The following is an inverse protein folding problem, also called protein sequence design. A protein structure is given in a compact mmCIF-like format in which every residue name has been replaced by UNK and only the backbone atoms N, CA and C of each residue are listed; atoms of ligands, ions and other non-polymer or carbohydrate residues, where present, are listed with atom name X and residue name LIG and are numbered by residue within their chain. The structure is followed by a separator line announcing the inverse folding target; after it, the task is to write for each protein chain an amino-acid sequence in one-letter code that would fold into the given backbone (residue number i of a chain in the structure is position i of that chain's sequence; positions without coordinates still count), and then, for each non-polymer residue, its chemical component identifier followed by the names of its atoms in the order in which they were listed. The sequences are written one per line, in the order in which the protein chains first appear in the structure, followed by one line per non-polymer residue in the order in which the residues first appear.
data_IF_464396288119
#
_entry.id   IF_464396288119
#
_cell.length_a   1.000
_cell.length_b   1.000
_cell.length_c   1.000
_cell.angle_alpha   90.00
_cell.angle_beta   90.00
_cell.angle_gamma   90.00
#
_symmetry.space_group_name_H-M   'P 1'
#
loop_
_entity.id
_entity.type
_entity.pdbx_description
1 polymer ?
#
# COMPACT_ATOMS: atom_id res chain seq x y z
N UNK A 1 18.97 -29.58 -3.99
CA UNK A 1 17.44 -29.63 -4.19
C UNK A 1 16.69 -28.90 -3.95
N UNK A 2 16.59 -27.99 -5.52
CA UNK A 2 15.96 -26.99 -5.87
C UNK A 2 14.40 -27.09 -6.19
N UNK A 3 13.36 -26.84 -5.65
CA UNK A 3 12.16 -27.24 -6.00
C UNK A 3 11.67 -25.72 -6.21
N UNK A 4 11.89 -25.33 -7.77
CA UNK A 4 11.23 -23.44 -7.66
C UNK A 4 9.68 -23.97 -7.40
N UNK A 5 9.28 -23.46 -6.35
CA UNK A 5 7.65 -23.10 -6.75
C UNK A 5 7.18 -21.98 -7.48
N UNK A 6 7.01 -22.51 -8.88
CA UNK A 6 6.54 -21.52 -9.96
C UNK A 6 5.18 -21.06 -9.64
N UNK A 7 4.40 -20.23 -9.21
CA UNK A 7 3.06 -19.66 -9.67
C UNK A 7 2.92 -19.16 -10.63
N UNK A 8 2.47 -20.40 -12.17
CA UNK A 8 2.22 -19.91 -13.53
C UNK A 8 1.11 -19.13 -13.39
N UNK A 9 1.23 -18.58 -13.66
CA UNK A 9 -0.49 -17.68 -13.91
C UNK A 9 -1.03 -17.92 -15.68
N UNK A 10 -1.31 -18.58 -15.98
CA UNK A 10 -1.18 -19.08 -17.60
C UNK A 10 -2.25 -17.86 -18.25
N UNK A 11 -1.96 -17.30 -18.99
CA UNK A 11 -2.90 -16.46 -20.41
C UNK A 11 -4.25 -16.36 -19.88
N UNK A 12 -5.14 -17.32 -19.59
CA UNK A 12 -6.33 -17.89 -19.31
C UNK A 12 -7.04 -17.34 -18.00
N UNK A 13 -5.70 -16.49 -17.20
CA UNK A 13 -6.66 -16.22 -15.54
C UNK A 13 -6.51 -17.13 -14.88
N UNK A 14 -6.37 -18.60 -14.92
CA UNK A 14 -6.82 -20.03 -14.55
C UNK A 14 -5.45 -20.46 -13.33
N UNK A 15 -5.01 -20.35 -12.43
CA UNK A 15 -4.17 -20.72 -11.72
C UNK A 15 -4.66 -22.34 -11.83
N UNK A 16 -3.23 -23.28 -11.83
CA UNK A 16 -2.82 -24.18 -11.66
C UNK A 16 -3.12 -24.82 -10.23
N UNK A 17 -3.60 -26.24 -10.27
CA UNK A 17 -4.08 -26.61 -8.85
C UNK A 17 -3.38 -26.66 -8.33
N UNK A 18 -1.96 -26.85 -8.43
CA UNK A 18 -0.67 -26.53 -7.42
C UNK A 18 -0.63 -25.00 -6.60
N UNK A 19 -1.69 -24.21 -7.61
CA UNK A 19 -1.06 -22.64 -7.30
C UNK A 19 -1.82 -22.35 -5.79
N UNK A 20 -3.33 -22.76 -6.43
CA UNK A 20 -4.56 -22.68 -5.10
C UNK A 20 -4.57 -22.81 -4.22
N UNK A 21 -3.99 -23.86 -3.89
CA UNK A 21 -3.03 -24.57 -2.26
C UNK A 21 -2.90 -23.49 -1.39
N UNK A 22 -1.68 -22.66 -2.03
CA UNK A 22 -0.96 -21.76 -0.83
C UNK A 22 -1.49 -20.31 -1.35
N UNK A 23 -2.81 -19.94 -1.96
CA UNK A 23 -3.15 -18.86 -1.79
C UNK A 23 -3.86 -18.36 -0.55
N UNK A 24 -4.65 -18.75 0.38
CA UNK A 24 -4.79 -19.00 1.50
C UNK A 24 -3.94 -19.02 2.28
N UNK A 25 -2.94 -19.33 2.22
CA UNK A 25 -1.82 -19.93 3.17
C UNK A 25 -0.87 -18.65 4.28
N UNK A 26 -1.16 -19.06 5.60
CA UNK A 26 -0.47 -18.16 6.09
C UNK A 26 0.93 -18.15 5.83
N UNK A 27 1.81 -17.01 5.82
CA UNK A 27 2.90 -16.22 4.96
C UNK A 27 4.06 -16.84 6.20
N UNK A 28 3.78 -16.54 7.36
CA UNK A 28 4.22 -17.03 8.49
C UNK A 28 4.40 -18.79 8.58
N UNK A 29 3.48 -19.33 8.31
CA UNK A 29 3.41 -20.65 8.76
C UNK A 29 4.30 -21.08 7.50
N UNK A 30 4.04 -21.07 6.45
CA UNK A 30 4.81 -21.55 5.18
C UNK A 30 6.42 -21.57 5.47
N UNK A 31 6.61 -20.53 6.21
CA UNK A 31 7.96 -20.23 6.06
C UNK A 31 8.42 -20.83 7.45
N UNK A 32 7.84 -21.33 8.52
CA UNK A 32 8.52 -21.47 9.31
C UNK A 32 8.15 -23.36 9.16
N UNK A 33 7.18 -23.72 7.58
CA UNK A 33 7.25 -25.57 7.98
C UNK A 33 8.72 -25.43 6.70
N UNK A 34 9.27 -24.54 6.24
CA UNK A 34 10.27 -24.08 5.09
C UNK A 34 11.83 -24.42 5.83
N UNK A 35 11.77 -23.18 7.16
CA UNK A 35 12.90 -22.96 6.97
C UNK A 35 13.01 -23.48 8.49
N UNK A 36 14.29 -24.23 9.08
CA UNK A 36 14.21 -24.58 10.24
C UNK A 36 14.68 -23.19 11.33
N UNK A 37 15.69 -22.20 10.93
CA UNK A 37 16.55 -21.47 11.71
C UNK A 37 15.49 -20.27 11.81
N UNK A 38 15.34 -20.21 13.07
CA UNK A 38 14.34 -18.27 13.63
C UNK A 38 15.17 -16.93 12.92
N UNK A 39 16.23 -16.95 12.95
CA UNK A 39 16.85 -15.66 12.42
C UNK A 39 16.16 -15.61 10.51
N UNK A 40 16.37 -17.18 10.25
CA UNK A 40 16.44 -16.82 8.39
C UNK A 40 14.98 -16.70 8.56
N UNK A 41 13.92 -17.05 9.12
CA UNK A 41 12.15 -16.92 8.79
C UNK A 41 12.64 -15.53 8.85
N UNK A 42 12.60 -14.79 10.11
CA UNK A 42 12.71 -13.29 10.21
C UNK A 42 13.01 -12.39 9.30
N UNK A 43 14.02 -13.15 8.28
CA UNK A 43 14.93 -12.47 7.12
C UNK A 43 13.90 -12.43 6.19
N UNK A 44 13.30 -13.38 5.91
CA UNK A 44 12.65 -14.06 4.50
C UNK A 44 11.34 -13.52 4.88
N UNK A 45 10.74 -12.97 6.30
CA UNK A 45 9.53 -12.05 6.18
C UNK A 45 9.85 -10.50 6.71
N UNK A 46 10.96 -10.05 6.67
CA UNK A 46 11.67 -9.22 6.77
C UNK A 46 10.69 -7.60 5.91
N UNK A 47 10.37 -8.42 4.53
CA UNK A 47 9.24 -7.94 4.02
C UNK A 47 7.76 -7.23 4.11
N UNK A 48 7.39 -7.72 5.40
CA UNK A 48 6.04 -8.05 5.69
C UNK A 48 5.26 -6.35 6.17
N UNK A 49 5.83 -5.38 6.29
CA UNK A 49 5.77 -4.14 6.44
C UNK A 49 4.98 -3.20 4.85
N UNK A 50 5.87 -3.89 3.68
CA UNK A 50 5.32 -3.41 2.75
C UNK A 50 4.32 -3.94 2.29
N UNK A 51 3.49 -4.74 2.77
CA UNK A 51 1.79 -4.79 2.45
C UNK A 51 1.21 -5.09 3.49
N UNK A 52 1.09 -4.60 4.77
CA UNK A 52 0.70 -4.43 5.99
C UNK A 52 0.38 -5.52 6.95
N UNK A 53 1.48 -6.25 6.46
CA UNK A 53 1.47 -7.88 7.34
C UNK A 53 1.40 -8.28 8.74
N UNK A 54 0.26 -9.04 8.40
CA UNK A 54 0.22 -9.51 10.17
C UNK A 54 0.00 -10.96 10.26
N UNK A 55 0.64 -11.72 11.26
CA UNK A 55 1.30 -13.13 11.42
C UNK A 55 0.05 -13.93 11.14
N UNK A 56 -1.06 -13.53 11.60
CA UNK A 56 -2.07 -14.44 11.46
C UNK A 56 -3.09 -14.44 10.06
N UNK A 57 -2.79 -13.42 9.23
CA UNK A 57 -3.73 -13.17 8.15
C UNK A 57 -3.14 -13.07 7.15
N UNK A 58 -1.58 -12.71 6.70
CA UNK A 58 -1.20 -12.38 5.84
C UNK A 58 -0.96 -13.83 5.15
N UNK A 59 -1.21 -13.89 3.79
CA UNK A 59 -0.99 -14.52 2.97
C UNK A 59 0.22 -14.75 2.03
N UNK A 60 0.49 -16.08 2.07
CA UNK A 60 1.68 -16.71 1.13
C UNK A 60 1.47 -15.86 0.38
N UNK A 61 0.32 -15.79 -0.71
CA UNK A 61 0.22 -14.67 -1.94
C UNK A 61 0.57 -13.45 -2.08
N UNK A 62 0.66 -12.87 -1.21
CA UNK A 62 0.40 -11.41 -0.49
C UNK A 62 2.48 -11.04 -0.78
N UNK A 63 2.99 -12.07 0.15
CA UNK A 63 4.35 -12.40 0.52
C UNK A 63 4.91 -12.42 -0.55
N UNK A 64 4.68 -13.19 -1.31
CA UNK A 64 5.26 -13.59 -2.41
C UNK A 64 4.96 -13.06 -4.08
N UNK A 65 4.76 -12.12 -3.97
CA UNK A 65 3.86 -11.24 -5.23
C UNK A 65 5.00 -9.73 -4.59
N UNK A 66 4.85 -9.60 -3.46
CA UNK A 66 6.20 -8.72 -2.91
C UNK A 66 7.50 -8.92 -3.21
N UNK A 67 7.79 -10.08 -2.74
CA UNK A 67 8.98 -9.99 -2.90
C UNK A 67 9.28 -10.25 -4.31
N UNK A 68 8.36 -11.19 -4.95
CA UNK A 68 9.02 -11.66 -6.62
C UNK A 68 9.06 -10.00 -7.30
N UNK A 69 8.00 -9.00 -6.83
CA UNK A 69 8.66 -7.56 -7.41
C UNK A 69 9.53 -7.12 -6.99
N UNK A 70 10.50 -7.26 -6.05
CA UNK A 70 11.89 -7.22 -5.67
C UNK A 70 12.87 -7.72 -6.52
N UNK A 71 12.77 -9.09 -6.45
CA UNK A 71 13.61 -10.13 -7.04
C UNK A 71 13.49 -9.72 -8.74
N UNK A 72 12.60 -9.51 -9.60
CA UNK A 72 12.72 -9.51 -10.83
C UNK A 72 13.13 -8.02 -10.95
N UNK A 73 13.37 -6.99 -10.52
CA UNK A 73 13.78 -5.84 -10.58
C UNK A 73 13.32 -4.57 -10.09
N UNK A 74 14.02 -4.24 -8.61
CA UNK A 74 13.69 -3.24 -7.75
C UNK A 74 14.10 -1.65 -8.51
N UNK A 75 13.47 -0.74 -8.86
CA UNK A 75 13.61 0.31 -9.78
C UNK A 75 13.53 1.59 -8.91
N UNK A 76 14.21 2.39 -8.91
CA UNK A 76 13.47 4.23 -8.57
C UNK A 76 14.15 5.26 -9.70
N UNK A 77 13.27 6.33 -9.65
CA UNK A 77 12.92 7.00 -10.53
C UNK A 77 14.00 7.98 -10.08
N UNK A 78 15.40 8.61 -11.02
CA UNK A 78 15.74 9.40 -10.69
C UNK A 78 15.26 10.66 -10.70
N UNK A 79 15.81 11.42 -10.19
CA UNK A 79 15.58 13.03 -9.54
C UNK A 79 13.65 12.53 -9.00
N UNK A 80 13.50 11.54 -8.22
CA UNK A 80 11.58 10.93 -7.56
C UNK A 80 10.94 10.95 -8.30
N UNK A 81 9.68 10.65 -7.68
CA UNK A 81 8.35 9.62 -7.92
C UNK A 81 7.63 11.03 -8.28
N UNK A 82 8.00 12.15 -8.20
CA UNK A 82 6.98 13.64 -8.22
C UNK A 82 6.76 13.80 -9.39
N UNK A 83 7.35 13.52 -10.62
CA UNK A 83 7.45 13.29 -12.05
C UNK A 83 6.44 12.39 -12.78
N UNK A 84 6.31 11.54 -11.95
CA UNK A 84 4.63 10.48 -12.37
C UNK A 84 3.43 11.66 -12.11
N UNK A 85 3.32 12.09 -11.11
CA UNK A 85 2.34 12.97 -10.87
C UNK A 85 2.19 13.99 -11.75
N UNK A 86 3.21 14.86 -12.05
CA UNK A 86 3.20 16.13 -12.74
C UNK A 86 3.08 15.49 -14.40
N UNK A 87 3.74 14.30 -14.95
CA UNK A 87 3.10 13.92 -16.02
C UNK A 87 1.44 13.47 -16.32
N UNK A 88 0.96 12.62 -14.97
CA UNK A 88 -0.86 12.78 -14.96
C UNK A 88 -1.68 14.29 -15.09
N UNK A 89 -1.19 14.87 -14.36
CA UNK A 89 -1.41 16.02 -13.97
C UNK A 89 -1.26 16.98 -15.67
N UNK A 90 -0.16 16.85 -16.19
CA UNK A 90 -0.36 17.52 -17.57
C UNK A 90 -1.01 17.01 -18.42
N UNK A 91 -0.77 15.67 -18.55
CA UNK A 91 -2.14 14.79 -19.31
C UNK A 91 -3.56 15.62 -19.06
N UNK A 92 -4.06 15.66 -18.00
CA UNK A 92 -5.05 15.47 -17.03
C UNK A 92 -5.49 17.40 -17.95
N UNK A 93 -4.62 18.08 -17.79
CA UNK A 93 -5.00 19.58 -18.10
C UNK A 93 -4.75 19.49 -19.81
N UNK A 94 -3.97 18.69 -20.61
CA UNK A 94 -4.12 19.02 -21.51
C UNK A 94 -5.52 18.30 -22.39
N UNK A 95 -6.27 17.14 -21.90
CA UNK A 95 -7.87 17.02 -22.04
C UNK A 95 -8.37 18.09 -22.06
N UNK A 96 -8.26 19.35 -21.32
CA UNK A 96 -9.34 20.36 -20.41
C UNK A 96 -10.30 19.51 -18.93
N UNK A 97 -9.53 18.82 -18.58
CA UNK A 97 -9.18 18.32 -16.93
C UNK A 97 -8.87 19.15 -16.17
N UNK A 98 -9.98 19.71 -15.08
CA UNK A 98 -9.56 20.62 -14.00
C UNK A 98 -8.89 19.78 -12.93
N UNK A 99 -7.91 20.18 -12.26
CA UNK A 99 -7.37 20.15 -10.91
C UNK A 99 -7.59 20.98 -10.08
N UNK A 100 -7.88 20.55 -8.60
CA UNK A 100 -8.33 20.99 -7.25
C UNK A 100 -7.53 20.80 -6.50
N UNK A 101 -6.86 21.94 -5.81
CA UNK A 101 -5.90 21.37 -4.94
C UNK A 101 -6.30 22.00 -3.71
N UNK A 102 -6.10 21.79 -2.28
CA UNK A 102 -6.82 22.02 -1.15
C UNK A 102 -8.42 22.61 -1.37
N UNK A 103 -9.16 21.53 -2.28
CA UNK A 103 -10.72 21.16 -1.93
C UNK A 103 -10.95 19.98 -1.31
N UNK A 104 -11.28 20.37 0.16
CA UNK A 104 -11.79 19.34 0.71
C UNK A 104 -12.90 18.75 0.48
N UNK A 105 -13.96 17.59 0.48
CA UNK A 105 -15.06 17.06 -0.06
C UNK A 105 -15.67 16.81 1.80
N UNK A 106 -16.83 17.18 1.54
CA UNK A 106 -17.50 17.28 3.00
C UNK A 106 -18.58 16.59 2.76
N UNK A 107 -18.97 16.63 1.39
CA UNK A 107 -20.32 15.27 0.90
C UNK A 107 -20.64 15.10 -0.48
N UNK A 108 -21.19 13.84 -0.70
CA UNK A 108 -21.83 13.33 -1.66
C UNK A 108 -23.14 13.35 -1.70
N UNK A 109 -23.56 14.02 -3.01
CA UNK A 109 -25.22 14.51 -2.67
C UNK A 109 -25.56 12.96 -3.87
N UNK A 110 -26.36 12.38 -3.19
CA UNK A 110 -27.16 11.52 -3.91
C UNK A 110 -28.90 12.16 -4.15
N UNK A 111 -29.47 11.61 -5.48
CA UNK A 111 -30.73 11.68 -6.06
C UNK A 111 -31.31 10.11 -6.07
N UNK A 112 -32.02 9.53 -5.37
CA UNK A 112 -32.48 7.66 -6.30
C UNK A 112 -31.31 7.05 -5.95
N UNK A 113 -31.00 6.64 -7.18
CA UNK A 113 -29.93 5.27 -7.11
C UNK A 113 -28.36 6.47 -7.52
N UNK A 114 -28.35 7.78 -7.56
CA UNK A 114 -27.31 8.20 -8.54
C UNK A 114 -26.70 9.53 -7.94
N UNK A 115 -25.80 9.73 -7.79
CA UNK A 115 -24.70 10.86 -7.32
C UNK A 115 -24.97 12.14 -8.73
N UNK A 116 -25.38 13.12 -7.72
CA UNK A 116 -25.79 14.07 -8.61
C UNK A 116 -24.65 15.22 -8.26
N UNK A 117 -23.56 15.57 -7.46
CA UNK A 117 -22.48 16.54 -7.03
C UNK A 117 -21.95 16.07 -5.91
N UNK A 118 -20.98 16.85 -5.61
CA UNK A 118 -19.62 16.57 -4.75
C UNK A 118 -19.94 17.60 -3.83
N UNK A 119 -19.88 18.07 -2.66
CA UNK A 119 -20.05 19.36 -2.03
C UNK A 119 -18.81 19.34 -1.42
N UNK A 120 -17.89 20.83 -1.15
CA UNK A 120 -16.15 21.25 -0.92
C UNK A 120 -16.51 22.11 0.42
N UNK A 121 -16.14 22.09 1.40
CA UNK A 121 -15.81 22.69 2.25
C UNK A 121 -15.99 24.21 2.09
N UNK A 122 -15.20 24.67 1.15
CA UNK A 122 -15.72 26.06 1.28
C UNK A 122 -17.34 26.96 0.81
N UNK A 123 -18.17 25.40 0.31
CA UNK A 123 -20.01 25.63 -0.06
C UNK A 123 -19.80 25.59 -1.39
N UNK A 124 -18.77 25.51 -2.54
CA UNK A 124 -19.03 24.98 -3.29
C UNK A 124 -18.91 23.84 -3.98
N UNK A 125 -20.35 23.49 -4.96
CA UNK A 125 -21.13 22.18 -4.93
C UNK A 125 -20.48 22.09 -6.99
N UNK A 126 -19.84 20.67 -6.87
CA UNK A 126 -19.26 20.44 -8.38
C UNK A 126 -20.51 19.24 -8.49
N UNK A 127 -21.21 19.45 -9.90
CA UNK A 127 -22.39 18.71 -10.68
C UNK A 127 -21.16 17.31 -10.84
N UNK A 128 -21.44 16.31 -11.27
CA UNK A 128 -21.06 15.31 -12.13
C UNK A 128 -21.73 14.28 -12.50
N UNK A 129 -21.93 13.51 -13.54
CA UNK A 129 -22.35 12.26 -13.52
C UNK A 129 -21.65 10.72 -13.06
N UNK A 130 -20.47 11.06 -13.01
CA UNK A 130 -19.64 10.04 -12.64
C UNK A 130 -18.91 10.61 -11.18
N UNK A 131 -18.59 9.79 -10.17
CA UNK A 131 -17.75 9.93 -9.23
C UNK A 131 -16.91 8.66 -8.78
N UNK A 132 -15.83 8.92 -8.68
CA UNK A 132 -14.35 8.21 -8.25
C UNK A 132 -14.20 8.72 -7.60
N UNK A 133 -13.68 7.52 -6.63
CA UNK A 133 -13.48 8.05 -4.74
C UNK A 133 -12.18 6.90 -4.88
N UNK A 134 -11.07 7.78 -4.73
CA UNK A 134 -10.07 7.34 -4.19
C UNK A 134 -9.44 7.28 -2.17
N UNK A 135 -10.10 7.34 -1.91
CA UNK A 135 -10.06 7.42 -0.42
C UNK A 135 -10.57 6.26 0.26
N UNK A 136 -10.42 6.13 1.55
CA UNK A 136 -10.89 4.82 2.56
C UNK A 136 -12.42 4.54 2.46
N UNK A 137 -12.78 3.61 1.87
CA UNK A 137 -14.50 3.38 2.04
C UNK A 137 -15.22 3.10 2.73
N UNK A 138 -14.62 3.56 4.24
CA UNK A 138 -15.42 4.11 5.14
C UNK A 138 -15.81 5.06 4.90
N UNK A 139 -14.96 5.97 4.61
CA UNK A 139 -15.03 7.74 4.70
C UNK A 139 -15.94 7.91 3.68
N UNK A 140 -15.49 7.35 2.27
CA UNK A 140 -16.55 7.49 0.86
C UNK A 140 -18.20 6.91 2.07
N UNK A 141 -18.13 6.05 2.23
CA UNK A 141 -19.70 5.85 2.69
C UNK A 141 -20.01 7.32 3.95
N UNK A 142 -19.51 7.31 4.45
CA UNK A 142 -19.73 8.57 5.53
C UNK A 142 -19.80 9.99 4.66
N UNK A 143 -19.05 10.26 4.12
CA UNK A 143 -19.39 11.57 2.86
C UNK A 143 -20.39 11.40 2.42
N UNK A 144 -21.63 10.25 1.81
CA UNK A 144 -22.66 9.39 1.52
C UNK A 144 -24.06 9.68 1.97
N UNK A 145 -23.22 9.37 3.10
CA UNK A 145 -24.11 8.98 4.58
C UNK A 145 -25.41 8.55 3.74
N UNK A 146 -26.43 8.36 4.86
CA UNK A 146 -28.07 7.25 4.98
C UNK A 146 -28.02 7.06 3.05
N UNK A 147 -28.37 6.04 2.66
CA UNK A 147 -29.11 6.00 1.05
C UNK A 147 -29.34 4.71 1.06
N UNK A 148 -30.68 4.29 0.74
CA UNK A 148 -30.94 2.71 0.09
C UNK A 148 -30.15 2.46 -0.73
N UNK A 149 -29.73 3.28 -1.60
CA UNK A 149 -28.26 2.50 -2.89
C UNK A 149 -27.35 1.61 -1.81
N UNK A 150 -26.83 1.72 -0.80
CA UNK A 150 -26.27 1.28 0.37
C UNK A 150 -26.70 0.61 1.07
N UNK A 151 -26.92 -0.82 1.31
CA UNK A 151 -27.18 -1.32 2.04
C UNK A 151 -26.70 -1.66 3.56
N UNK A 152 -27.11 -1.08 4.45
CA UNK A 152 -27.07 -0.55 6.06
C UNK A 152 -25.94 -2.22 6.16
N UNK A 153 -26.28 -3.29 6.27
CA UNK A 153 -24.82 -4.61 6.60
C UNK A 153 -23.99 -4.32 5.57
N UNK A 154 -24.33 -4.10 4.64
CA UNK A 154 -22.86 -3.94 3.72
C UNK A 154 -21.72 -2.40 4.20
N UNK A 155 -22.66 -1.30 4.72
CA UNK A 155 -21.98 -0.42 5.15
C UNK A 155 -21.21 -0.42 7.02
N UNK A 156 -21.51 -1.59 7.45
CA UNK A 156 -21.29 -1.96 8.82
C UNK A 156 -20.34 -2.93 8.24
N UNK A 157 -20.27 -3.98 7.47
CA UNK A 157 -19.35 -4.93 7.14
C UNK A 157 -17.97 -4.24 6.37
N UNK A 158 -18.11 -3.00 6.17
CA UNK A 158 -16.75 -2.31 5.34
C UNK A 158 -16.44 -1.50 6.78
N UNK A 159 -16.86 -0.87 7.48
CA UNK A 159 -16.82 0.45 8.91
C UNK A 159 -16.34 -0.84 9.68
N UNK A 160 -16.22 -2.15 9.71
CA UNK A 160 -16.09 -3.17 10.74
C UNK A 160 -14.36 -3.80 10.49
N UNK A 161 -14.16 -3.30 9.16
CA UNK A 161 -12.78 -4.15 8.81
C UNK A 161 -11.90 -3.66 9.54
N UNK A 162 -10.71 -4.19 10.13
CA UNK A 162 -9.75 -3.60 11.20
C UNK A 162 -8.46 -2.87 10.20
N UNK A 163 -8.43 -1.22 10.35
CA UNK A 163 -7.08 -1.00 9.72
C UNK A 163 -5.47 -1.35 10.09
N UNK A 164 -5.31 -1.43 9.04
CA UNK A 164 -3.34 -2.04 8.98
C UNK A 164 -2.95 -0.88 10.03
N UNK A 165 -1.60 -1.04 10.12
CA UNK A 165 -1.01 0.44 10.65
C UNK A 165 -0.84 1.32 10.32
N UNK A 166 -0.39 2.60 10.58
CA UNK A 166 -0.05 3.51 9.77
C UNK A 166 1.11 3.77 9.82
N UNK A 167 1.61 4.63 8.98
CA UNK A 167 3.39 5.18 8.75
C UNK A 167 3.75 6.42 8.55
N UNK A 168 4.74 6.58 9.60
CA UNK A 168 5.43 7.87 9.76
C UNK A 168 6.42 8.27 8.89
N UNK A 169 6.50 9.13 7.98
CA UNK A 169 7.55 9.20 7.11
C UNK A 169 8.05 10.67 7.72
N UNK A 170 9.73 10.26 7.89
CA UNK A 170 10.66 11.24 7.97
C UNK A 170 11.35 11.54 6.38
N UNK A 171 11.39 13.04 6.15
CA UNK A 171 11.87 13.37 4.61
C UNK A 171 13.44 14.02 5.45
N UNK A 172 14.25 13.87 5.10
CA UNK A 172 15.88 14.09 5.92
C UNK A 172 16.85 14.86 4.69
N UNK A 173 17.02 16.03 4.57
CA UNK A 173 17.96 16.68 3.78
C UNK A 173 19.26 16.59 4.43
N UNK A 174 20.22 15.65 3.65
CA UNK A 174 21.46 15.64 4.25
C UNK A 174 22.34 16.80 3.71
N UNK A 175 23.15 17.18 4.44
CA UNK A 175 24.87 17.66 4.35
C UNK A 175 25.41 16.95 2.67
N UNK A 176 25.85 17.58 2.04
CA UNK A 176 26.44 16.96 0.70
C UNK A 176 28.09 16.22 1.23
N UNK A 177 28.40 15.13 0.51
CA UNK A 177 29.43 14.67 1.04
C UNK A 177 29.55 13.67 2.72
N UNK A 178 28.38 13.51 3.23
CA UNK A 178 28.70 13.39 4.72
C UNK A 178 28.53 12.01 4.68
N UNK A 179 27.36 11.79 3.92
CA UNK A 179 26.88 9.94 3.55
C UNK A 179 26.56 9.81 2.51
N UNK A 180 27.67 8.24 1.37
CA UNK A 180 27.49 8.37 0.26
C UNK A 180 26.06 7.56 -0.02
N UNK A 181 25.46 7.73 -1.33
CA UNK A 181 24.24 7.38 -2.06
C UNK A 181 23.98 5.39 -1.60
N UNK A 182 23.15 5.07 -0.76
CA UNK A 182 22.89 3.80 -0.76
C UNK A 182 21.79 3.35 -2.05
N UNK A 183 22.13 2.59 -2.97
CA UNK A 183 21.26 2.39 -3.55
C UNK A 183 20.39 0.87 -3.55
N UNK A 184 19.77 0.92 -2.32
CA UNK A 184 19.50 -0.19 -1.26
C UNK A 184 18.22 0.65 -0.45
N UNK A 185 17.26 -0.23 0.14
CA UNK A 185 16.09 -0.28 0.98
C UNK A 185 17.07 -0.78 2.50
N UNK A 186 17.39 0.07 3.92
CA UNK A 186 17.07 -0.98 4.63
C UNK A 186 16.46 -0.85 5.31
N UNK A 187 16.13 -2.12 6.22
CA UNK A 187 15.01 -2.62 7.18
C UNK A 187 15.53 -2.67 8.56
N UNK A 188 15.42 -1.97 9.51
CA UNK A 188 15.85 -2.26 10.96
C UNK A 188 14.47 -2.88 12.17
N UNK A 189 14.57 -3.54 12.47
CA UNK A 189 13.89 -4.30 13.48
C UNK A 189 14.37 -4.22 14.78
N UNK A 190 13.83 -3.60 15.71
CA UNK A 190 14.42 -3.27 16.89
C UNK A 190 13.76 -4.59 17.76
N UNK A 191 13.37 -5.35 17.45
CA UNK A 191 12.75 -7.33 17.89
C UNK A 191 13.10 -8.31 16.73
N UNK A 192 13.30 -9.29 17.89
CA UNK A 192 13.92 -10.63 16.98
C UNK A 192 12.70 -10.93 15.97
N UNK A 193 11.73 -10.45 16.63
CA UNK A 193 10.52 -11.01 15.36
C UNK A 193 9.99 -9.82 15.08
N UNK A 194 10.03 -10.12 13.23
CA UNK A 194 9.45 -9.05 12.42
C UNK A 194 7.84 -9.22 12.50
N UNK A 195 7.67 -10.41 13.03
CA UNK A 195 6.06 -10.05 12.80
C UNK A 195 4.95 -9.19 14.22
N UNK A 196 6.01 -9.22 15.20
CA UNK A 196 5.50 -7.77 16.26
C UNK A 196 5.07 -6.66 15.93
N UNK A 197 4.63 -6.19 17.08
CA UNK A 197 4.24 -4.88 17.09
C UNK A 197 5.57 -3.83 16.38
N UNK A 198 5.31 -3.09 15.17
CA UNK A 198 5.87 -2.59 14.26
C UNK A 198 6.22 -0.87 15.16
N UNK A 199 5.67 -0.45 16.38
CA UNK A 199 5.58 0.74 17.39
C UNK A 199 5.09 0.29 18.73
N UNK A 200 6.15 0.41 19.48
CA UNK A 200 5.95 0.44 21.02
C UNK A 200 5.83 2.09 21.42
N UNK A 201 3.95 1.93 22.63
CA UNK A 201 3.26 2.76 22.20
C UNK A 201 3.63 3.51 23.97
N UNK A 202 4.22 2.53 25.04
CA UNK A 202 4.61 2.56 26.22
C UNK A 202 5.91 3.51 25.82
N UNK A 203 7.08 2.88 25.39
CA UNK A 203 8.28 3.47 24.82
C UNK A 203 8.09 4.88 23.70
N UNK A 204 6.79 4.88 23.16
CA UNK A 204 6.89 5.90 22.44
C UNK A 204 8.08 5.50 20.98
N UNK A 205 8.32 4.46 21.10
CA UNK A 205 9.29 4.51 19.33
C UNK A 205 8.78 3.69 18.80
N UNK A 206 9.26 3.40 17.42
CA UNK A 206 9.37 2.61 15.85
C UNK A 206 9.89 1.47 16.50
N UNK A 207 9.00 0.10 16.57
CA UNK A 207 9.75 -1.51 16.36
C UNK A 207 10.42 -1.57 14.67
N UNK A 208 9.78 -0.33 13.85
CA UNK A 208 10.59 -1.22 12.53
C UNK A 208 10.93 0.29 12.07
N UNK A 209 11.94 0.84 11.58
CA UNK A 209 11.94 1.88 10.89
C UNK A 209 12.61 1.02 9.29
N UNK A 210 11.83 2.08 8.24
CA UNK A 210 12.47 1.85 6.93
C UNK A 210 13.34 2.92 6.62
N UNK A 211 14.63 2.86 6.24
CA UNK A 211 16.01 4.08 5.28
C UNK A 211 15.78 3.63 4.09
N UNK A 212 15.24 4.79 3.51
CA UNK A 212 15.50 4.78 1.60
C UNK A 212 16.52 6.11 1.43
N UNK A 213 17.21 5.81 0.61
CA UNK A 213 17.95 6.94 -0.18
C UNK A 213 16.98 7.13 -1.41
N UNK A 214 16.89 8.57 -1.68
CA UNK A 214 16.75 9.12 -3.41
C UNK A 214 17.78 8.83 -3.79
N UNK A 215 17.34 8.76 -5.37
CA UNK A 215 18.73 8.97 -5.79
C UNK A 215 18.94 10.23 -6.27
N UNK A 216 20.25 10.28 -6.67
CA UNK A 216 20.87 11.48 -6.60
C UNK A 216 20.30 11.95 -8.39
N UNK A 217 20.39 13.51 -9.00
CA UNK A 217 19.90 13.69 -10.42
C UNK A 217 21.77 13.65 -10.74
N UNK A 218 21.60 12.56 -11.83
CA UNK A 218 22.20 12.34 -12.82
C UNK A 218 23.29 11.15 -12.77
N UNK A 219 22.81 10.38 -11.47
CA UNK A 219 23.54 9.34 -11.18
C UNK A 219 22.95 8.03 -11.94
N UNK A 220 23.41 7.60 -13.26
CA UNK A 220 23.22 6.37 -13.92
C UNK A 220 23.57 5.04 -12.84
N UNK A 221 22.31 4.53 -12.07
CA UNK A 221 22.28 3.71 -11.00
C UNK A 221 22.88 2.35 -11.79
#
# INVERSE_FOLDING_TARGET
IGGSIGIGVHRTGRLSDGGTKYLGAPAAGFIGECVADPLLRNVLAGTNPLYGGVRESSTLYHHAMVNHSNIEGACRFTGGTQQIADALAAKIREHGGTMLVRSRVVALHTEGRRITGVELADGRMLRAKTVISAIHPAETFRLIGPTPVIRKAFRERIGSLPDSYGLFSAYLLLKPGRIPYINRNLYYFAGKDVWKTLFDLEAMRPGMVLLSAQAPDGDPA
#
